data_IF_963254414294
#
_entry.id   IF_963254414294
#
_cell.length_a   1.000
_cell.length_b   1.000
_cell.length_c   1.000
_cell.angle_alpha   90.00
_cell.angle_beta   90.00
_cell.angle_gamma   90.00
#
_symmetry.space_group_name_H-M   'P 1'
#
loop_
_entity.id
_entity.type
_entity.pdbx_description
1 polymer ?
#
# COMPACT_ATOMS: atom_id res chain seq x y z
N UNK A 1 -32.71 -42.13 9.83
CA UNK A 1 -30.97 -41.27 9.79
C UNK A 1 -30.96 -40.53 11.04
N UNK A 2 -30.73 -41.51 12.25
CA UNK A 2 -30.87 -40.60 13.83
C UNK A 2 -29.40 -41.62 13.96
N UNK A 3 -28.75 -42.15 14.15
CA UNK A 3 -27.66 -42.97 14.81
C UNK A 3 -25.93 -42.16 15.30
N UNK A 4 -26.04 -41.15 13.62
CA UNK A 4 -25.09 -40.53 13.63
C UNK A 4 -25.04 -38.85 14.28
N UNK A 5 -26.41 -38.53 15.13
CA UNK A 5 -26.62 -37.23 15.39
C UNK A 5 -26.07 -37.12 16.86
N UNK A 6 -25.98 -38.19 18.02
CA UNK A 6 -25.13 -37.84 19.04
C UNK A 6 -23.91 -37.68 18.44
N UNK A 7 -23.37 -38.88 17.98
CA UNK A 7 -21.77 -38.18 17.54
C UNK A 7 -21.33 -36.61 17.18
N UNK A 8 -22.38 -36.11 16.11
CA UNK A 8 -22.01 -34.67 15.70
C UNK A 8 -22.42 -34.07 16.78
N UNK A 9 -23.02 -34.19 17.52
CA UNK A 9 -23.40 -33.41 19.20
C UNK A 9 -21.68 -33.04 20.23
N UNK A 10 -21.46 -34.63 19.57
CA UNK A 10 -20.02 -34.66 20.64
C UNK A 10 -19.03 -34.14 20.10
N UNK A 11 -18.65 -34.04 19.05
CA UNK A 11 -17.86 -33.29 18.32
C UNK A 11 -17.91 -31.49 18.36
N UNK A 12 -19.42 -30.99 18.12
CA UNK A 12 -19.36 -30.03 18.02
C UNK A 12 -18.87 -29.37 19.44
N UNK A 13 -19.22 -30.17 20.43
CA UNK A 13 -18.65 -29.65 22.00
C UNK A 13 -17.06 -29.19 21.65
N UNK A 14 -16.22 -30.74 21.02
CA UNK A 14 -14.79 -30.46 20.88
C UNK A 14 -14.72 -28.45 20.15
N UNK A 15 -14.70 -28.72 18.74
CA UNK A 15 -15.09 -27.77 18.18
C UNK A 15 -15.12 -26.29 18.77
N UNK A 16 -16.47 -26.54 19.54
CA UNK A 16 -16.61 -24.88 20.48
C UNK A 16 -15.72 -24.61 21.82
N UNK A 17 -15.01 -25.61 22.15
CA UNK A 17 -13.43 -25.82 23.18
C UNK A 17 -12.63 -25.06 22.34
N UNK A 18 -12.31 -25.88 21.38
CA UNK A 18 -11.08 -25.32 20.78
C UNK A 18 -11.07 -23.82 20.25
N UNK A 19 -12.27 -23.63 19.81
CA UNK A 19 -13.15 -22.29 19.54
C UNK A 19 -12.55 -21.33 20.63
N UNK A 20 -12.98 -21.37 21.68
CA UNK A 20 -12.93 -20.63 23.11
C UNK A 20 -11.16 -20.77 23.45
N UNK A 21 -10.81 -22.23 23.26
CA UNK A 21 -8.90 -22.05 23.34
C UNK A 21 -8.40 -20.98 22.44
N UNK A 22 -8.77 -21.38 21.22
CA UNK A 22 -7.86 -20.30 20.21
C UNK A 22 -7.94 -18.95 20.40
N UNK A 23 -9.78 -18.75 20.89
CA UNK A 23 -9.89 -17.03 21.44
C UNK A 23 -9.22 -16.72 22.67
N UNK A 24 -9.27 -17.63 23.45
CA UNK A 24 -8.46 -17.30 24.71
C UNK A 24 -7.19 -17.28 24.42
N UNK A 25 -6.29 -17.95 23.41
CA UNK A 25 -4.61 -17.24 22.67
C UNK A 25 -4.52 -16.39 22.16
N UNK A 26 -5.65 -15.88 21.17
CA UNK A 26 -5.27 -14.71 20.87
C UNK A 26 -5.28 -13.82 22.11
N UNK A 27 -6.45 -13.37 23.40
CA UNK A 27 -6.62 -12.58 24.25
C UNK A 27 -5.25 -12.82 25.02
N UNK A 28 -4.73 -13.63 25.01
CA UNK A 28 -3.28 -14.20 25.70
C UNK A 28 -2.34 -13.17 24.97
N UNK A 29 -2.04 -12.75 24.11
CA UNK A 29 -1.31 -12.23 23.03
C UNK A 29 -0.95 -10.99 23.68
N UNK A 30 -2.53 -10.31 23.97
CA UNK A 30 -2.46 -9.06 24.29
C UNK A 30 -2.47 -8.86 25.97
N UNK A 31 -2.59 -9.41 26.59
CA UNK A 31 -2.02 -9.78 28.01
C UNK A 31 -0.99 -10.10 28.42
N UNK A 32 0.29 -10.71 27.53
CA UNK A 32 1.09 -10.55 27.45
C UNK A 32 2.18 -9.49 27.11
N UNK A 33 1.61 -8.82 26.34
CA UNK A 33 2.18 -7.33 25.44
C UNK A 33 1.84 -6.34 27.18
N UNK A 34 0.80 -6.43 27.65
CA UNK A 34 0.48 -5.23 29.06
C UNK A 34 0.95 -5.57 29.73
N UNK A 35 1.59 -7.17 30.00
CA UNK A 35 2.39 -7.28 31.12
C UNK A 35 4.10 -6.95 31.06
N UNK A 36 4.70 -7.31 29.85
CA UNK A 36 5.47 -6.64 29.13
C UNK A 36 6.11 -5.12 29.55
N UNK A 37 5.11 -4.17 29.26
CA UNK A 37 4.65 -3.24 29.11
C UNK A 37 4.93 -2.59 30.72
N UNK A 38 3.76 -3.03 31.91
CA UNK A 38 4.27 -3.41 32.97
C UNK A 38 5.74 -3.17 33.50
N UNK A 39 6.32 -4.53 32.94
CA UNK A 39 7.83 -4.69 33.67
C UNK A 39 9.05 -3.83 33.02
N UNK A 40 8.72 -3.04 31.82
CA UNK A 40 9.33 -2.23 31.14
C UNK A 40 9.34 -0.95 32.26
N UNK A 41 8.38 -0.29 32.53
CA UNK A 41 7.77 0.59 33.10
C UNK A 41 8.78 0.57 34.64
N UNK A 42 8.18 -0.32 35.21
CA UNK A 42 8.84 -0.68 36.39
C UNK A 42 10.25 -0.90 36.71
N UNK A 43 11.04 -1.46 35.21
CA UNK A 43 12.58 -1.79 35.34
C UNK A 43 13.08 0.28 35.02
N UNK A 44 12.67 0.80 34.34
CA UNK A 44 12.56 2.16 34.28
C UNK A 44 12.79 2.78 35.56
N UNK A 45 11.96 2.70 36.13
CA UNK A 45 11.69 3.17 37.54
C UNK A 45 12.96 2.76 38.60
N UNK A 46 13.00 1.34 38.93
CA UNK A 46 14.51 0.88 39.51
C UNK A 46 15.21 1.62 38.99
N UNK A 47 15.92 1.68 37.89
CA UNK A 47 16.85 2.23 37.01
C UNK A 47 16.97 3.75 37.22
N UNK A 48 16.25 4.57 37.42
CA UNK A 48 16.16 6.02 37.56
C UNK A 48 16.53 5.71 39.23
N UNK A 49 15.89 5.14 40.03
CA UNK A 49 16.27 4.71 41.98
C UNK A 49 17.55 4.75 42.15
N UNK A 50 18.45 4.06 41.00
CA UNK A 50 19.65 3.54 41.12
C UNK A 50 20.00 2.32 41.80
N UNK A 51 18.60 1.40 41.99
CA UNK A 51 18.55 0.49 42.92
C UNK A 51 18.88 -0.90 42.16
N UNK A 52 19.97 -1.75 41.93
CA UNK A 52 20.72 -2.17 41.42
C UNK A 52 20.62 -2.30 39.98
N UNK A 53 20.95 -1.04 39.63
CA UNK A 53 21.26 -0.64 37.97
C UNK A 53 21.52 -1.39 37.03
N UNK A 54 22.46 -2.11 36.80
CA UNK A 54 23.02 -2.94 36.14
C UNK A 54 21.98 -4.07 35.71
N UNK A 55 21.20 -5.25 36.16
CA UNK A 55 20.56 -6.07 36.45
C UNK A 55 19.05 -5.51 35.80
N UNK A 56 18.33 -4.07 35.90
CA UNK A 56 17.18 -3.53 35.33
C UNK A 56 17.67 -3.21 34.27
N UNK A 57 18.53 -2.35 33.88
CA UNK A 57 19.03 -2.17 32.28
C UNK A 57 19.28 -3.26 31.38
N UNK A 58 19.87 -4.51 31.75
CA UNK A 58 19.69 -5.81 30.98
C UNK A 58 17.88 -6.48 30.85
N UNK A 59 17.22 -6.09 32.01
CA UNK A 59 16.06 -6.51 32.02
C UNK A 59 15.04 -5.14 31.29
N UNK A 60 15.65 -4.28 30.85
CA UNK A 60 15.07 -3.60 29.86
C UNK A 60 15.51 -3.94 28.45
N UNK A 61 16.66 -4.01 28.25
CA UNK A 61 16.96 -4.48 26.82
C UNK A 61 16.47 -5.32 26.62
N UNK A 62 16.28 -6.61 27.27
CA UNK A 62 15.68 -7.84 27.02
C UNK A 62 14.01 -7.76 26.70
N UNK A 63 13.34 -6.79 27.46
CA UNK A 63 12.25 -6.52 26.66
C UNK A 63 11.73 -5.58 26.19
N UNK A 64 12.52 -4.59 25.68
CA UNK A 64 12.29 -3.68 24.17
C UNK A 64 13.03 -4.68 23.34
N UNK A 65 14.21 -5.48 23.26
CA UNK A 65 13.95 -6.68 21.92
C UNK A 65 12.81 -7.69 21.70
N UNK A 66 11.94 -7.82 23.06
CA UNK A 66 10.59 -8.54 22.66
C UNK A 66 9.67 -7.54 22.43
N UNK A 67 9.05 -6.81 22.62
CA UNK A 67 8.74 -5.59 22.08
C UNK A 67 8.67 -4.88 20.67
N UNK A 68 10.55 -5.09 20.44
CA UNK A 68 10.36 -5.12 18.91
C UNK A 68 9.93 -6.50 17.61
N UNK A 69 10.65 -7.53 18.34
CA UNK A 69 9.92 -8.43 18.00
C UNK A 69 8.57 -8.90 17.68
N UNK A 70 7.70 -8.69 18.87
CA UNK A 70 6.61 -8.63 18.73
C UNK A 70 5.71 -7.84 17.33
N UNK A 71 6.05 -6.83 17.29
CA UNK A 71 5.90 -5.28 16.62
C UNK A 71 5.77 -5.88 15.09
N UNK A 72 7.54 -6.26 14.79
CA UNK A 72 7.81 -6.83 13.44
C UNK A 72 6.72 -8.17 13.03
N UNK A 73 6.43 -9.02 13.90
CA UNK A 73 5.41 -10.43 13.87
C UNK A 73 4.64 -9.60 13.41
N UNK A 74 3.44 -8.48 14.31
CA UNK A 74 2.30 -7.84 13.79
C UNK A 74 2.31 -7.23 12.43
N UNK A 75 3.56 -6.77 12.05
CA UNK A 75 3.81 -5.91 10.92
C UNK A 75 3.80 -6.57 9.58
N UNK A 76 4.03 -7.92 10.05
CA UNK A 76 4.09 -9.11 9.18
C UNK A 76 2.59 -9.30 9.07
N UNK A 77 2.28 -10.21 9.86
CA UNK A 77 0.61 -10.61 9.63
C UNK A 77 -0.29 -9.51 8.82
N UNK A 78 0.05 -8.13 9.28
CA UNK A 78 -1.03 -7.57 9.01
C UNK A 78 -0.70 -7.10 7.69
N UNK A 79 0.46 -7.22 6.90
CA UNK A 79 1.25 -7.08 5.58
C UNK A 79 0.27 -8.21 4.88
N UNK A 80 1.01 -9.85 5.21
CA UNK A 80 0.28 -10.68 4.76
C UNK A 80 -1.66 -10.73 4.45
N UNK A 81 -1.97 -10.41 5.73
CA UNK A 81 -3.58 -10.31 5.82
C UNK A 81 -3.78 -8.87 4.38
N UNK A 82 -3.54 -7.90 4.43
CA UNK A 82 -3.15 -6.56 3.29
C UNK A 82 -3.27 -7.25 1.70
N UNK A 83 -1.94 -8.35 1.74
CA UNK A 83 -1.97 -8.76 0.91
C UNK A 83 -3.03 -9.45 0.32
N UNK A 84 -3.18 -10.84 1.09
CA UNK A 84 -4.50 -11.41 1.02
C UNK A 84 -5.90 -11.23 0.56
N UNK A 85 -6.13 -10.33 1.49
CA UNK A 85 -7.77 -9.91 1.09
C UNK A 85 -7.57 -8.16 1.04
N UNK A 86 -7.44 -7.60 -0.26
CA UNK A 86 -7.31 -6.65 -0.92
C UNK A 86 -8.59 -5.14 -0.75
N UNK A 87 -9.88 -6.35 -0.60
CA UNK A 87 -11.24 -5.96 -0.93
C UNK A 87 -11.69 -5.45 0.34
N UNK A 88 -11.33 -5.61 1.34
CA UNK A 88 -11.89 -5.46 3.47
C UNK A 88 -10.91 -3.64 3.50
N UNK A 89 -9.96 -3.53 2.77
CA UNK A 89 -8.85 -2.63 3.59
C UNK A 89 -9.22 -1.22 2.79
N UNK A 90 -10.29 -0.92 1.79
CA UNK A 90 -10.34 0.28 1.00
C UNK A 90 -11.27 1.50 1.96
N UNK A 91 -11.85 1.26 2.67
CA UNK A 91 -12.68 1.54 3.82
C UNK A 91 -11.85 2.73 4.82
N UNK A 92 -10.97 2.55 5.22
CA UNK A 92 -10.59 2.93 6.51
C UNK A 92 -10.15 4.21 6.72
N UNK A 93 -9.68 4.71 5.60
CA UNK A 93 -8.58 6.16 5.89
C UNK A 93 -9.66 7.21 5.51
N UNK A 94 -11.15 7.41 5.28
CA UNK A 94 -11.71 8.54 4.83
C UNK A 94 -13.04 8.79 5.57
N UNK A 95 -12.18 9.62 7.36
CA UNK A 95 -13.31 10.18 8.21
C UNK A 95 -12.45 11.27 8.92
N UNK A 96 -12.33 12.45 8.56
CA UNK A 96 -11.95 14.03 9.28
C UNK A 96 -12.47 14.39 8.46
N UNK A 97 -13.75 15.07 9.26
CA UNK A 97 -14.26 16.84 8.92
C UNK A 97 -13.43 17.57 8.85
N UNK A 98 -14.53 18.32 7.37
CA UNK A 98 -14.72 19.39 7.82
C UNK A 98 -16.16 20.57 7.76
N UNK A 99 -17.02 21.31 8.00
CA UNK A 99 -18.18 21.49 8.06
C UNK A 99 -17.81 22.48 7.96
N UNK A 100 -18.85 23.11 6.43
CA UNK A 100 -19.78 24.31 6.65
C UNK A 100 -19.94 25.22 5.33
N UNK A 101 -21.67 24.81 4.88
CA UNK A 101 -22.40 25.78 4.95
C UNK A 101 -22.22 26.59 2.85
N UNK A 102 -23.43 25.95 2.27
CA UNK A 102 -24.37 26.77 1.51
C UNK A 102 -23.77 27.44 0.41
N UNK A 103 -24.07 26.83 -1.23
CA UNK A 103 -25.04 27.57 -2.05
C UNK A 103 -26.01 26.68 -2.82
N UNK A 104 -27.40 26.64 -2.48
CA UNK A 104 -28.27 26.18 -3.38
C UNK A 104 -28.10 27.13 -4.96
N UNK A 105 -28.26 26.18 -5.85
CA UNK A 105 -29.06 26.30 -7.15
C UNK A 105 -29.16 24.84 -7.83
N UNK A 106 -30.90 24.94 -8.32
CA UNK A 106 -31.63 24.44 -9.55
C UNK A 106 -31.30 23.14 -10.38
N UNK A 107 -31.63 21.95 -10.02
CA UNK A 107 -32.11 20.85 -11.16
C UNK A 107 -32.45 21.47 -12.08
N UNK A 108 -32.04 21.21 -13.17
CA UNK A 108 -33.19 20.98 -14.83
C UNK A 108 -32.14 19.62 -15.66
N UNK A 109 -32.80 19.12 -15.74
CA UNK A 109 -32.46 17.39 -16.54
C UNK A 109 -32.15 18.12 -18.40
N UNK A 110 -31.20 17.53 -18.57
CA UNK A 110 -31.99 16.67 -20.43
C UNK A 110 -30.19 15.60 -20.75
N UNK A 111 -30.94 14.18 -20.57
CA UNK A 111 -29.91 13.70 -21.27
C UNK A 111 -30.28 13.57 -22.64
N UNK A 112 -29.22 13.41 -23.42
CA UNK A 112 -28.90 13.02 -25.15
C UNK A 112 -27.75 12.61 -25.23
N UNK A 113 -28.23 11.64 -26.02
CA UNK A 113 -27.02 10.61 -26.61
C UNK A 113 -25.41 11.12 -27.21
N UNK A 114 -24.33 10.06 -27.11
CA UNK A 114 -23.58 10.07 -28.02
C UNK A 114 -23.16 10.32 -29.14
N UNK A 115 -22.25 11.34 -29.03
CA UNK A 115 -20.90 11.30 -30.59
C UNK A 115 -19.54 11.10 -30.37
N UNK A 116 -19.34 9.64 -30.44
CA UNK A 116 -17.80 8.73 -29.81
C UNK A 116 -16.57 10.17 -31.11
N UNK A 117 -16.59 11.31 -31.36
CA UNK A 117 -15.79 11.74 -31.73
C UNK A 117 -14.20 11.95 -30.96
N UNK A 118 -13.24 11.59 -31.49
CA UNK A 118 -11.78 11.19 -31.30
C UNK A 118 -11.75 12.84 -30.48
N UNK A 119 -11.62 13.42 -30.04
CA UNK A 119 -11.62 14.88 -29.47
C UNK A 119 -9.61 14.07 -28.80
N UNK A 120 -8.78 14.05 -29.54
CA UNK A 120 -7.65 13.90 -29.35
C UNK A 120 -7.66 15.18 -28.84
N UNK A 121 -8.16 15.99 -27.64
CA UNK A 121 -7.33 17.31 -26.87
C UNK A 121 -6.17 17.63 -26.61
N UNK A 122 -5.19 18.26 -27.51
CA UNK A 122 -3.80 18.44 -27.54
C UNK A 122 -3.23 18.99 -25.92
N UNK A 123 -2.99 18.48 -25.41
CA UNK A 123 -2.28 18.54 -23.88
C UNK A 123 -1.51 19.31 -23.97
N UNK A 124 -1.10 20.22 -22.84
CA UNK A 124 0.16 20.85 -23.47
C UNK A 124 0.68 20.90 -21.89
N UNK A 125 2.01 20.18 -21.85
CA UNK A 125 2.95 19.96 -20.30
C UNK A 125 3.01 21.61 -20.38
N UNK A 126 2.70 21.89 -19.02
CA UNK A 126 3.74 23.16 -18.40
C UNK A 126 4.70 22.83 -17.60
N UNK A 127 5.92 24.23 -17.28
CA UNK A 127 6.56 23.76 -16.40
C UNK A 127 6.44 23.87 -15.05
N UNK A 128 5.13 24.37 -14.67
CA UNK A 128 4.53 24.10 -13.38
C UNK A 128 3.96 22.68 -13.39
N UNK A 129 3.05 22.56 -14.33
CA UNK A 129 2.98 20.73 -14.21
C UNK A 129 4.20 19.93 -13.98
N UNK A 130 5.24 19.96 -14.70
CA UNK A 130 6.41 19.04 -14.65
C UNK A 130 6.93 19.30 -12.85
N UNK A 131 7.09 20.63 -12.48
CA UNK A 131 7.55 20.26 -10.82
C UNK A 131 6.33 20.07 -9.99
N UNK A 132 5.28 19.96 -10.10
CA UNK A 132 3.74 19.34 -9.35
C UNK A 132 4.05 17.96 -9.59
N UNK A 133 4.28 17.58 -10.70
CA UNK A 133 4.38 16.18 -11.39
C UNK A 133 5.79 15.63 -10.16
N UNK A 134 7.04 16.58 -10.34
CA UNK A 134 7.87 15.72 -9.88
C UNK A 134 8.21 16.14 -8.34
N UNK A 135 7.49 16.93 -7.80
CA UNK A 135 7.10 16.73 -6.27
C UNK A 135 6.40 15.83 -6.01
N UNK A 136 5.30 14.99 -6.45
CA UNK A 136 4.46 14.84 -6.52
C UNK A 136 5.43 12.78 -6.94
N UNK A 137 6.41 12.77 -7.75
CA UNK A 137 7.26 11.85 -7.78
C UNK A 137 7.66 11.64 -6.46
N UNK A 138 8.40 12.55 -6.09
CA UNK A 138 9.37 12.58 -4.87
C UNK A 138 8.72 11.96 -3.78
N UNK A 139 7.61 12.33 -3.30
CA UNK A 139 6.78 12.06 -2.40
C UNK A 139 6.67 10.23 -2.74
N UNK A 140 6.25 9.72 -3.44
CA UNK A 140 5.96 8.50 -4.19
C UNK A 140 7.53 7.53 -3.98
N UNK A 141 8.36 8.50 -4.18
CA UNK A 141 10.04 7.19 -4.22
C UNK A 141 10.07 7.59 -2.57
N UNK A 142 9.43 8.55 -2.04
CA UNK A 142 9.86 8.20 -0.36
C UNK A 142 9.17 7.17 0.48
N UNK A 143 7.75 6.99 0.03
CA UNK A 143 6.90 6.53 0.45
C UNK A 143 7.05 4.82 -0.01
N UNK A 144 7.73 4.76 -1.38
CA UNK A 144 8.04 3.54 -1.39
C UNK A 144 8.91 2.41 -1.43
N UNK A 145 9.63 2.69 0.34
CA UNK A 145 10.35 2.70 0.96
C UNK A 145 11.90 1.87 0.37
N UNK A 146 12.23 2.96 -0.97
CA UNK A 146 13.44 2.53 -1.48
C UNK A 146 13.08 1.27 -2.71
N UNK A 147 12.09 1.02 -2.80
CA UNK A 147 11.32 0.47 -4.68
C UNK A 147 11.65 1.41 -5.73
N UNK A 148 11.27 2.27 -5.93
CA UNK A 148 10.97 3.36 -6.56
C UNK A 148 12.46 4.58 -6.38
N UNK A 149 13.60 4.52 -7.63
CA UNK A 149 14.53 5.27 -7.53
C UNK A 149 13.83 6.81 -8.15
N UNK A 150 13.64 6.49 -9.25
CA UNK A 150 13.18 7.59 -10.35
C UNK A 150 12.49 7.58 -10.93
N UNK A 151 11.49 8.53 -11.83
CA UNK A 151 10.91 8.28 -12.62
C UNK A 151 11.34 9.43 -13.74
N UNK A 152 11.54 9.25 -15.18
CA UNK A 152 11.50 10.33 -16.25
C UNK A 152 10.74 10.11 -17.62
N UNK A 153 10.47 11.40 -17.93
CA UNK A 153 9.81 10.91 -19.78
C UNK A 153 11.32 9.88 -20.44
N UNK A 154 10.13 9.52 -21.57
CA UNK A 154 11.40 9.01 -22.47
C UNK A 154 11.05 10.24 -23.92
N UNK A 155 12.35 9.88 -24.00
CA UNK A 155 12.99 10.85 -25.09
C UNK A 155 12.24 12.65 -24.89
N UNK A 156 12.43 12.49 -23.55
CA UNK A 156 11.46 14.01 -23.05
C UNK A 156 10.53 14.68 -23.87
N UNK A 157 9.92 12.93 -24.21
CA UNK A 157 7.88 12.98 -23.76
C UNK A 157 7.59 12.41 -23.01
N UNK A 158 6.56 13.09 -22.34
CA UNK A 158 5.71 12.48 -22.00
C UNK A 158 4.57 11.35 -21.58
N UNK A 159 4.47 11.11 -22.89
CA UNK A 159 3.75 9.82 -23.51
C UNK A 159 3.81 8.58 -22.64
N UNK A 160 5.53 8.57 -22.43
CA UNK A 160 6.02 7.50 -21.73
C UNK A 160 7.08 8.23 -20.69
N UNK A 161 6.53 7.29 -19.64
CA UNK A 161 6.88 7.65 -18.53
C UNK A 161 8.74 5.84 -18.12
N UNK A 162 9.85 6.28 -17.83
CA UNK A 162 10.90 5.01 -17.45
C UNK A 162 10.08 5.51 -15.73
N UNK A 163 10.14 4.15 -15.17
CA UNK A 163 10.39 4.10 -13.68
C UNK A 163 11.34 3.50 -13.49
N UNK A 164 12.61 3.87 -12.72
CA UNK A 164 13.82 2.81 -12.58
C UNK A 164 13.68 2.49 -10.75
N UNK A 165 13.58 1.01 -10.85
CA UNK A 165 13.14 0.43 -9.49
C UNK A 165 14.59 -0.49 -9.03
N UNK A 166 14.32 -0.65 -7.90
CA UNK A 166 15.97 -1.76 -7.14
C UNK A 166 15.75 -2.70 -7.35
N UNK A 167 17.45 -3.52 -7.70
CA UNK A 167 17.52 -4.46 -8.32
C UNK A 167 17.58 -5.27 -7.32
N UNK A 168 16.85 -5.69 -6.19
CA UNK A 168 16.41 -6.22 -5.29
C UNK A 168 15.04 -6.94 -5.88
N UNK A 169 14.49 -6.02 -6.94
CA UNK A 169 12.92 -7.13 -7.14
C UNK A 169 13.25 -7.40 -8.02
N UNK A 170 14.77 -7.99 -8.69
CA UNK A 170 15.08 -9.23 -9.59
C UNK A 170 14.71 -10.53 -9.10
N UNK A 171 15.21 -10.48 -7.77
CA UNK A 171 15.31 -11.71 -7.16
C UNK A 171 14.10 -12.00 -6.61
N UNK A 172 12.85 -11.27 -6.53
CA UNK A 172 11.79 -11.77 -6.30
C UNK A 172 10.60 -12.27 -7.44
N UNK A 173 9.72 -12.87 -6.96
CA UNK A 173 8.84 -13.70 -7.85
C UNK A 173 8.05 -13.24 -8.77
N UNK A 174 7.43 -13.26 -9.69
CA UNK A 174 6.77 -13.18 -10.82
C UNK A 174 5.83 -12.11 -10.27
N UNK A 175 4.77 -12.73 -9.82
CA UNK A 175 3.68 -12.24 -9.04
C UNK A 175 3.62 -10.99 -8.04
N UNK A 176 5.17 -11.02 -7.29
CA UNK A 176 5.28 -9.54 -6.69
C UNK A 176 6.41 -9.07 -7.45
N UNK A 177 6.60 -9.12 -8.80
CA UNK A 177 6.75 -8.28 -9.67
C UNK A 177 5.95 -7.67 -10.52
N UNK A 178 4.80 -8.40 -10.88
CA UNK A 178 3.75 -8.07 -11.45
C UNK A 178 2.61 -6.93 -10.40
N UNK A 179 2.98 -7.00 -9.11
CA UNK A 179 1.87 -6.52 -8.40
C UNK A 179 2.53 -5.12 -7.90
N UNK A 180 3.74 -5.07 -7.92
CA UNK A 180 5.06 -3.98 -7.60
C UNK A 180 4.79 -3.09 -9.43
N UNK A 181 4.66 -3.36 -10.40
CA UNK A 181 4.46 -2.76 -11.80
C UNK A 181 2.81 -2.53 -12.14
N UNK A 182 1.91 -2.76 -11.47
CA UNK A 182 0.59 -2.77 -11.41
C UNK A 182 0.44 -1.71 -10.46
N UNK A 183 1.07 -1.70 -9.29
CA UNK A 183 0.91 -0.87 -8.33
C UNK A 183 1.56 0.98 -8.30
N UNK A 184 3.19 0.53 -9.38
CA UNK A 184 3.65 1.93 -9.20
C UNK A 184 3.49 2.58 -10.82
N UNK A 185 3.04 1.60 -11.43
CA UNK A 185 2.82 2.32 -12.63
C UNK A 185 1.17 2.88 -12.84
N UNK A 186 0.22 2.24 -12.03
CA UNK A 186 -0.71 2.96 -11.73
C UNK A 186 -0.75 4.42 -10.90
N UNK A 187 0.14 4.17 -9.91
CA UNK A 187 0.31 5.63 -9.26
C UNK A 187 1.29 6.78 -10.01
N UNK A 188 1.72 6.19 -11.02
CA UNK A 188 2.90 7.50 -11.75
C UNK A 188 1.79 7.82 -12.54
N UNK A 189 0.94 7.08 -13.55
CA UNK A 189 -0.03 7.26 -14.16
C UNK A 189 -1.03 8.05 -13.34
N UNK A 190 -1.49 8.06 -12.16
CA UNK A 190 -2.49 9.09 -11.73
C UNK A 190 -1.81 10.14 -11.38
N UNK A 191 -0.80 10.27 -10.88
CA UNK A 191 0.19 11.60 -10.74
C UNK A 191 0.36 12.64 -11.76
N UNK A 192 0.72 11.64 -12.97
CA UNK A 192 0.91 12.35 -14.38
C UNK A 192 0.10 12.81 -14.91
N UNK A 193 -1.38 12.13 -14.54
CA UNK A 193 -2.38 12.65 -14.97
C UNK A 193 -3.25 14.22 -14.19
N UNK A 194 -3.00 14.08 -12.86
CA UNK A 194 -3.57 14.57 -11.73
C UNK A 194 -2.77 16.49 -12.13
N UNK A 195 -1.47 16.40 -12.63
CA UNK A 195 -0.28 17.20 -12.85
C UNK A 195 -0.21 17.52 -14.20
N UNK A 196 0.44 16.90 -15.00
CA UNK A 196 1.33 16.91 -16.25
C UNK A 196 -0.31 17.41 -17.49
N UNK A 197 -0.94 17.06 -16.97
CA UNK A 197 -2.50 16.48 -18.03
C UNK A 197 -3.49 17.08 -17.51
N UNK A 198 -3.40 17.92 -16.32
CA UNK A 198 -4.87 18.78 -15.67
C UNK A 198 -5.93 18.12 -15.26
N UNK A 199 -6.13 16.67 -15.36
CA UNK A 199 -6.79 15.65 -14.47
C UNK A 199 -8.02 15.32 -15.33
N UNK A 200 -8.34 16.18 -16.28
CA UNK A 200 -9.64 15.37 -17.11
C UNK A 200 -9.24 15.62 -19.04
N UNK A 201 -7.71 15.47 -18.77
CA UNK A 201 -7.26 14.45 -19.67
C UNK A 201 -7.93 12.81 -20.32
N UNK A 202 -8.20 12.48 -21.46
CA UNK A 202 -8.20 10.96 -21.20
C UNK A 202 -6.76 10.82 -21.97
N UNK A 203 -5.79 11.63 -21.50
CA UNK A 203 -3.92 11.46 -21.94
C UNK A 203 -3.83 10.26 -20.85
N UNK A 204 -3.11 9.33 -21.03
CA UNK A 204 -2.57 8.76 -19.88
C UNK A 204 -1.31 7.85 -20.15
N UNK A 205 -0.28 8.61 -19.81
CA UNK A 205 0.86 8.26 -20.11
C UNK A 205 1.08 6.59 -20.16
N UNK A 206 2.29 5.76 -20.94
CA UNK A 206 2.49 4.67 -20.33
C UNK A 206 3.23 4.45 -19.37
N UNK A 207 3.73 3.78 -18.55
CA UNK A 207 4.40 3.48 -17.50
C UNK A 207 5.64 2.28 -17.94
N UNK A 208 6.65 1.94 -18.11
CA UNK A 208 7.69 1.08 -18.25
C UNK A 208 8.67 1.58 -17.02
N UNK A 209 8.45 -0.26 -16.11
CA UNK A 209 9.45 -0.55 -15.50
C UNK A 209 10.57 -0.63 -15.58
N UNK A 210 12.09 0.09 -15.55
CA UNK A 210 12.95 -1.09 -15.37
C UNK A 210 13.90 -0.90 -14.28
N UNK A 211 14.93 -2.04 -14.20
CA UNK A 211 15.68 -1.90 -13.11
C UNK A 211 16.82 -1.14 -13.64
N UNK A 212 17.84 -0.31 -12.68
CA UNK A 212 18.98 0.30 -12.77
C UNK A 212 19.57 0.32 -13.69
N UNK A 213 20.04 -1.13 -14.12
CA UNK A 213 21.26 -1.78 -15.26
C UNK A 213 20.03 -1.06 -16.60
N UNK A 214 18.82 -0.53 -16.97
CA UNK A 214 17.82 -0.62 -17.55
C UNK A 214 17.29 -1.86 -18.34
N UNK A 215 17.68 -2.86 -17.73
CA UNK A 215 17.06 -3.82 -18.02
C UNK A 215 15.55 -3.95 -17.63
N UNK A 216 14.39 -4.57 -18.73
CA UNK A 216 12.92 -4.13 -18.18
C UNK A 216 12.86 -5.25 -17.35
N UNK A 217 11.59 -4.80 -16.38
CA UNK A 217 11.09 -5.39 -15.42
C UNK A 217 9.70 -6.11 -15.83
N UNK A 218 8.73 -6.02 -15.03
CA UNK A 218 7.26 -6.31 -15.73
C UNK A 218 6.91 -5.36 -16.30
N UNK A 219 6.00 -5.54 -17.15
CA UNK A 219 4.67 -4.15 -17.45
C UNK A 219 3.39 -3.83 -16.47
N UNK A 220 3.22 -2.82 -16.17
CA UNK A 220 2.02 -2.60 -15.63
C UNK A 220 0.34 -2.98 -16.39
N UNK A 221 -0.66 -3.61 -15.61
CA UNK A 221 -1.66 -4.00 -16.08
C UNK A 221 -2.54 -3.11 -17.15
N UNK A 222 -1.89 -1.67 -16.35
CA UNK A 222 -2.22 -0.54 -16.97
C UNK A 222 -1.53 -0.11 -18.71
N UNK A 223 -0.66 -0.82 -18.73
CA UNK A 223 0.25 -0.52 -20.10
C UNK A 223 -0.95 -1.40 -21.57
N UNK A 224 -1.73 -0.01 -22.03
CA UNK A 224 -2.35 -0.69 -23.65
C UNK A 224 -1.57 -0.84 -24.26
N UNK A 225 -0.84 -1.91 -24.57
CA UNK A 225 -0.62 -2.25 -25.98
C UNK A 225 -1.36 -1.33 -27.29
N UNK A 226 -2.55 -1.12 -27.25
CA UNK A 226 -3.34 -1.43 -28.77
C UNK A 226 -3.10 0.11 -28.95
N UNK A 227 -2.02 0.80 -28.12
CA UNK A 227 -2.43 2.14 -29.23
C UNK A 227 -0.63 2.56 -29.54
N UNK A 228 0.09 1.34 -29.64
CA UNK A 228 1.92 1.68 -29.83
C UNK A 228 1.65 1.48 -31.65
N UNK A 229 2.10 2.76 -32.31
CA UNK A 229 2.99 3.05 -33.61
C UNK A 229 4.44 2.94 -32.98
N UNK A 230 4.58 2.31 -32.36
CA UNK A 230 6.15 1.54 -31.91
C UNK A 230 6.87 0.98 -33.42
N UNK A 231 7.34 1.87 -34.11
CA UNK A 231 8.32 1.50 -35.58
C UNK A 231 9.46 1.47 -34.49
N UNK A 232 10.02 0.22 -34.75
CA UNK A 232 10.79 -0.62 -34.09
C UNK A 232 12.41 -0.24 -34.95
N UNK A 233 13.09 0.06 -34.28
CA UNK A 233 15.02 -0.01 -35.29
C UNK A 233 15.36 -0.50 -33.92
#
# INVERSE_FOLDING_TARGET
>A
MSKYSYLLKKWWFWILLLLIILSLFNGIWVLLFFATLATLTFAIIKVIKNENRRKYTLIIIATTVLLLTFSLIRTVQLYNYIVENPEENVTIDNQKKDTKEDAETDEVEETEETDQADASAAYTVTQEGIESFNESINRLISESNGILIKVVPFENEYDMLIAYVTQDLKYQDETIKQKNADYLGNEIQQRALGTLFGGDSNHRPMVELRYEDETKMAGSSAFDKTNMKLTGK
#
